data_IF_601503618351
#
_entry.id   IF_601503618351
#
_cell.length_a   1.000
_cell.length_b   1.000
_cell.length_c   1.000
_cell.angle_alpha   90.00
_cell.angle_beta   90.00
_cell.angle_gamma   90.00
#
_symmetry.space_group_name_H-M   'P 1'
#
loop_
_entity.id
_entity.type
_entity.pdbx_description
1 polymer ?
#
# COMPACT_ATOMS: atom_id res chain seq x y z
N UNK A 1 -8.42 61.98 -21.48
CA UNK A 1 -7.71 61.39 -21.30
C UNK A 1 -7.85 60.14 -20.39
N UNK A 2 -7.25 59.19 -21.40
CA UNK A 2 -6.54 58.38 -20.96
C UNK A 2 -6.98 57.88 -18.99
N UNK A 3 -7.47 56.84 -19.26
CA UNK A 3 -6.72 55.40 -19.01
C UNK A 3 -5.83 55.35 -18.43
N UNK A 4 -5.68 54.99 -17.25
CA UNK A 4 -5.00 54.62 -16.08
C UNK A 4 -4.66 55.18 -14.43
N UNK A 5 -5.49 54.86 -14.56
CA UNK A 5 -6.04 54.58 -12.76
C UNK A 5 -6.06 53.24 -12.36
N UNK A 6 -6.58 52.26 -13.60
CA UNK A 6 -7.03 50.84 -13.55
C UNK A 6 -5.66 50.21 -13.35
N UNK A 7 -4.38 50.54 -12.35
CA UNK A 7 -3.27 49.94 -12.42
C UNK A 7 -2.94 49.65 -11.21
N UNK A 8 -3.90 49.26 -10.03
CA UNK A 8 -3.94 49.42 -8.30
C UNK A 8 -4.83 48.32 -7.93
N UNK A 9 -5.52 47.42 -8.43
CA UNK A 9 -5.98 46.09 -8.46
C UNK A 9 -5.58 44.81 -8.54
N UNK A 10 -4.25 44.85 -9.14
CA UNK A 10 -3.76 43.79 -9.84
C UNK A 10 -2.01 43.76 -9.00
N UNK A 11 -2.64 43.31 -7.33
CA UNK A 11 -0.86 43.42 -6.68
C UNK A 11 -0.91 42.48 -5.61
N UNK A 12 -1.92 41.60 -5.61
CA UNK A 12 -2.55 40.89 -4.03
C UNK A 12 -2.79 39.42 -4.12
N UNK A 13 -2.22 38.50 -5.06
CA UNK A 13 -2.24 37.32 -5.42
C UNK A 13 -1.35 36.08 -5.40
N UNK A 14 0.20 36.29 -4.99
CA UNK A 14 1.00 35.96 -4.03
C UNK A 14 1.45 35.92 -3.03
N UNK A 15 0.61 35.46 -1.97
CA UNK A 15 0.79 34.98 -0.63
C UNK A 15 0.84 33.68 -1.04
N UNK A 16 2.06 32.74 -0.92
CA UNK A 16 2.17 31.91 -1.47
C UNK A 16 1.97 30.97 0.28
N UNK A 17 1.55 29.90 0.16
CA UNK A 17 1.63 29.16 1.43
C UNK A 17 2.76 28.13 1.52
N UNK A 18 4.05 28.83 2.27
CA UNK A 18 4.85 27.75 2.92
C UNK A 18 4.50 27.16 4.19
N UNK A 19 3.87 26.02 4.11
CA UNK A 19 3.43 24.79 5.10
C UNK A 19 4.85 24.51 5.28
N UNK A 20 5.67 25.27 6.41
CA UNK A 20 6.80 23.81 7.03
C UNK A 20 6.61 22.92 7.47
N UNK A 21 6.17 22.11 7.21
CA UNK A 21 6.38 20.59 7.61
C UNK A 21 7.74 20.10 8.34
N UNK A 22 7.62 20.51 9.49
CA UNK A 22 8.60 20.04 10.52
C UNK A 22 8.59 18.53 10.33
N UNK A 23 10.03 18.16 9.54
CA UNK A 23 10.21 16.45 9.45
C UNK A 23 11.04 16.22 10.89
N UNK A 24 10.63 15.46 11.66
CA UNK A 24 10.90 15.54 12.85
C UNK A 24 11.69 14.43 12.30
N UNK A 25 12.94 14.23 12.37
CA UNK A 25 14.01 12.64 12.13
C UNK A 25 14.12 12.17 13.08
N UNK A 26 12.85 10.95 13.58
CA UNK A 26 13.15 10.05 14.56
C UNK A 26 14.28 8.90 13.38
N UNK A 27 15.59 8.69 14.43
CA UNK A 27 16.47 8.18 13.85
C UNK A 27 15.87 6.30 13.98
N UNK A 28 14.80 5.90 13.24
CA UNK A 28 14.95 4.47 13.47
C UNK A 28 15.65 3.88 12.22
N UNK A 29 16.56 2.81 12.44
CA UNK A 29 18.16 2.47 11.71
C UNK A 29 17.30 1.94 10.11
N UNK A 30 17.95 2.17 9.44
CA UNK A 30 18.03 2.01 8.24
C UNK A 30 18.97 1.13 8.18
N UNK A 31 18.09 -0.37 8.49
CA UNK A 31 19.05 -1.79 8.49
C UNK A 31 19.25 -2.17 7.24
N UNK A 32 20.30 -2.51 6.71
CA UNK A 32 20.78 -3.16 5.29
C UNK A 32 19.73 -3.89 4.72
N UNK A 33 19.06 -3.40 3.82
CA UNK A 33 18.32 -4.64 2.71
C UNK A 33 19.07 -5.32 2.05
N UNK A 34 19.38 -6.39 2.67
CA UNK A 34 20.08 -7.72 2.23
C UNK A 34 19.35 -9.26 2.11
N UNK A 35 17.77 -8.78 2.08
CA UNK A 35 17.00 -10.08 1.92
C UNK A 35 15.93 -9.51 2.05
N UNK A 36 15.16 -9.54 0.95
CA UNK A 36 13.61 -9.27 0.54
C UNK A 36 12.40 -9.88 1.11
N UNK A 37 12.48 -10.19 2.40
CA UNK A 37 11.64 -11.01 3.48
C UNK A 37 10.81 -10.26 4.13
N UNK A 38 10.11 -10.18 3.87
CA UNK A 38 9.01 -9.01 4.99
C UNK A 38 8.26 -9.84 5.72
N UNK A 39 9.10 -10.47 7.19
CA UNK A 39 8.20 -11.35 8.00
C UNK A 39 7.37 -10.43 8.77
N UNK A 40 5.87 -10.38 8.67
CA UNK A 40 4.96 -9.22 9.87
C UNK A 40 4.31 -10.35 10.74
N UNK A 41 5.00 -10.15 12.14
CA UNK A 41 4.25 -10.47 13.07
C UNK A 41 3.39 -9.33 14.16
N UNK A 42 2.56 -9.74 14.51
CA UNK A 42 2.24 -8.97 15.32
C UNK A 42 2.51 -9.69 16.95
N UNK A 43 3.08 -8.35 17.62
CA UNK A 43 3.40 -9.13 19.18
C UNK A 43 2.37 -9.92 19.73
N UNK A 44 1.08 -9.99 19.70
CA UNK A 44 -0.16 -10.64 20.22
C UNK A 44 -0.60 -11.25 19.44
N UNK A 45 -0.43 -11.74 17.97
CA UNK A 45 -1.46 -12.31 17.61
C UNK A 45 -0.04 -13.76 16.62
N UNK A 46 -0.80 -14.88 17.30
CA UNK A 46 -0.10 -16.25 16.43
C UNK A 46 0.09 -16.46 14.98
N UNK A 47 -0.56 -15.74 14.45
CA UNK A 47 -0.72 -15.08 12.43
C UNK A 47 0.77 -14.49 11.65
N UNK A 48 1.24 -14.46 11.04
CA UNK A 48 2.85 -14.40 10.21
C UNK A 48 2.18 -14.38 8.94
N UNK A 49 2.57 -13.21 7.96
CA UNK A 49 2.65 -13.51 6.47
C UNK A 49 4.32 -13.18 6.37
N UNK A 50 4.88 -14.22 5.01
CA UNK A 50 5.88 -13.88 4.61
C UNK A 50 5.44 -13.65 3.09
N UNK A 51 6.30 -12.45 3.02
CA UNK A 51 6.04 -11.98 1.91
C UNK A 51 7.33 -11.89 1.09
N UNK A 52 7.57 -12.53 -0.15
CA UNK A 52 8.89 -12.66 -0.28
C UNK A 52 8.43 -11.89 -2.02
N UNK A 53 9.10 -11.02 -1.63
CA UNK A 53 9.11 -10.14 -3.02
C UNK A 53 9.51 -9.14 -3.61
N UNK A 54 11.13 -9.46 -4.46
CA UNK A 54 11.74 -7.98 -5.12
C UNK A 54 11.03 -6.99 -5.35
N UNK A 55 11.63 -5.87 -4.31
CA UNK A 55 11.15 -4.46 -4.41
C UNK A 55 10.17 -4.12 -3.89
N UNK A 56 9.00 -5.04 -2.94
CA UNK A 56 8.11 -5.33 -2.53
C UNK A 56 8.31 -3.90 -1.17
N UNK A 57 8.89 -4.07 -0.57
CA UNK A 57 9.87 -3.15 0.38
C UNK A 57 10.00 -1.60 0.04
N UNK A 58 10.99 -1.43 -0.92
CA UNK A 58 10.64 0.05 -1.65
C UNK A 58 9.76 0.06 -2.09
N UNK A 59 9.00 -0.26 -2.73
CA UNK A 59 7.52 0.74 -3.27
C UNK A 59 6.32 0.74 -1.97
N UNK A 60 6.59 0.04 -0.53
CA UNK A 60 6.32 0.16 0.61
C UNK A 60 6.00 1.04 1.14
N UNK A 61 7.45 1.54 1.08
CA UNK A 61 7.77 2.91 1.61
C UNK A 61 7.64 4.36 0.66
N UNK A 62 7.91 3.85 -0.30
CA UNK A 62 8.22 4.93 -1.10
C UNK A 62 6.63 5.79 -1.76
N UNK A 63 5.72 4.34 -2.30
CA UNK A 63 4.74 4.85 -2.77
C UNK A 63 3.25 4.36 -2.20
N UNK A 64 3.42 3.49 -1.07
CA UNK A 64 1.91 3.44 -0.61
C UNK A 64 1.67 4.68 0.36
N UNK A 65 0.03 4.50 0.41
CA UNK A 65 0.09 5.18 1.58
C UNK A 65 0.18 5.22 2.81
N UNK A 66 0.52 6.54 3.50
CA UNK A 66 1.40 6.54 4.72
C UNK A 66 0.06 5.20 5.70
N UNK A 67 0.83 3.85 6.99
CA UNK A 67 0.03 3.64 7.93
C UNK A 67 -1.18 4.49 8.92
N UNK A 68 -2.43 4.06 8.90
CA UNK A 68 -3.16 5.13 9.32
C UNK A 68 -4.09 5.58 8.03
N UNK A 69 -3.86 5.76 7.17
CA UNK A 69 -4.98 6.26 5.83
C UNK A 69 -5.97 5.33 5.93
N UNK A 70 -6.05 4.02 5.93
CA UNK A 70 -7.28 3.24 5.62
C UNK A 70 -7.78 2.64 7.04
N UNK A 71 -8.61 2.57 7.28
CA UNK A 71 -9.40 2.12 8.52
C UNK A 71 -9.04 0.69 8.40
N UNK A 72 -9.04 0.02 9.65
CA UNK A 72 -9.00 -1.41 9.42
C UNK A 72 -9.90 -3.04 8.73
N UNK A 73 -10.99 -1.82 9.06
CA UNK A 73 -12.03 -2.54 8.22
C UNK A 73 -12.46 -2.73 7.18
N UNK A 74 -11.79 -1.53 6.28
CA UNK A 74 -11.65 -1.64 5.00
C UNK A 74 -10.35 -2.04 4.68
N UNK A 75 -9.35 -2.65 5.25
CA UNK A 75 -8.19 -3.36 5.18
C UNK A 75 -8.62 -4.93 5.10
N UNK A 76 -9.34 -5.00 6.01
CA UNK A 76 -9.46 -6.55 6.56
C UNK A 76 -10.81 -7.09 5.60
N UNK A 77 -11.71 -6.18 4.79
CA UNK A 77 -12.58 -6.41 3.77
C UNK A 77 -12.18 -6.43 2.15
N UNK A 78 -11.05 -5.45 2.14
CA UNK A 78 -10.47 -5.59 0.66
C UNK A 78 -9.23 -7.11 1.12
N UNK A 79 -8.78 -7.49 1.57
CA UNK A 79 -7.36 -8.62 1.84
C UNK A 79 -8.61 -9.89 1.67
N UNK A 80 -9.83 -9.98 2.56
CA UNK A 80 -10.79 -10.77 2.07
C UNK A 80 -10.81 -11.44 0.74
N UNK A 81 -11.33 -10.31 -0.16
CA UNK A 81 -11.55 -10.44 -1.37
C UNK A 81 -10.32 -10.42 -2.51
N UNK A 82 -9.08 -10.00 -2.06
CA UNK A 82 -8.04 -10.77 -2.86
C UNK A 82 -7.68 -12.01 -2.87
N UNK A 83 -7.85 -12.27 -0.86
CA UNK A 83 -6.90 -13.35 -1.06
C UNK A 83 -7.85 -14.28 -1.67
N UNK A 84 -9.44 -14.73 -1.05
CA UNK A 84 -9.99 -15.11 -2.29
C UNK A 84 -9.57 -15.67 -3.58
N UNK A 85 -9.29 -14.73 -4.62
CA UNK A 85 -9.49 -14.64 -5.91
C UNK A 85 -7.75 -15.03 -5.56
N UNK A 86 -6.95 -14.79 -5.41
CA UNK A 86 -5.51 -15.09 -4.83
C UNK A 86 -5.77 -17.19 -5.24
N UNK A 87 -6.42 -17.35 -3.88
CA UNK A 87 -6.34 -18.47 -3.79
C UNK A 87 -6.94 -19.36 -5.05
N UNK A 88 -8.27 -18.87 -5.44
CA UNK A 88 -8.72 -19.58 -6.47
C UNK A 88 -7.71 -19.53 -8.09
N UNK A 89 -6.57 -18.50 -8.36
CA UNK A 89 -6.14 -18.65 -9.07
C UNK A 89 -4.51 -20.09 -8.78
N UNK A 90 -3.98 -19.87 -7.64
CA UNK A 90 -3.15 -20.78 -7.02
C UNK A 90 -3.95 -22.37 -7.63
N UNK A 91 -4.78 -22.57 -7.46
CA UNK A 91 -5.86 -24.00 -8.09
C UNK A 91 -5.99 -23.77 -9.65
N UNK A 92 -5.62 -23.33 -10.18
CA UNK A 92 -5.74 -22.63 -12.06
C UNK A 92 -4.51 -22.76 -12.54
N UNK A 93 -3.54 -24.11 -12.36
CA UNK A 93 -1.97 -23.71 -12.98
C UNK A 93 -1.97 -23.58 -14.81
N UNK A 94 -3.16 -24.39 -15.00
CA UNK A 94 -3.48 -23.88 -16.80
C UNK A 94 -4.31 -22.98 -17.04
N UNK A 95 -4.07 -21.86 -16.74
CA UNK A 95 -4.83 -20.39 -16.56
C UNK A 95 -3.98 -19.41 -15.97
N UNK A 96 -3.90 -19.59 -14.80
CA UNK A 96 -2.42 -18.63 -14.46
C UNK A 96 -1.02 -19.20 -13.77
N UNK A 97 -0.46 -17.96 -14.48
CA UNK A 97 1.35 -19.02 -14.30
C UNK A 97 1.41 -18.40 -12.46
N UNK A 98 1.90 -19.85 -12.38
CA UNK A 98 2.81 -20.48 -11.32
C UNK A 98 3.70 -19.84 -10.47
N UNK A 99 4.76 -19.16 -11.72
CA UNK A 99 5.61 -18.17 -11.12
C UNK A 99 4.71 -16.91 -10.04
N UNK A 100 3.84 -16.27 -10.39
CA UNK A 100 3.55 -15.41 -9.76
C UNK A 100 2.08 -15.91 -8.54
N UNK A 101 1.51 -17.00 -8.95
CA UNK A 101 0.97 -17.53 -7.30
C UNK A 101 1.04 -19.04 -6.94
N UNK A 102 2.01 -18.37 -5.74
CA UNK A 102 3.13 -19.95 -5.25
C UNK A 102 1.99 -20.67 -4.30
N UNK A 103 1.41 -19.61 -3.50
CA UNK A 103 0.88 -20.94 -1.60
C UNK A 103 -0.01 -19.67 -1.56
N UNK A 104 -1.21 -20.62 -1.26
CA UNK A 104 -2.38 -20.08 -0.89
C UNK A 104 -2.57 -19.39 0.69
N UNK A 105 -3.19 -18.44 0.91
CA UNK A 105 -3.59 -17.30 2.10
C UNK A 105 -4.44 -17.85 2.52
N UNK A 106 -3.83 -18.35 4.12
CA UNK A 106 -5.58 -18.74 4.62
C UNK A 106 -5.68 -17.57 5.69
N UNK A 107 -6.46 -16.69 5.04
CA UNK A 107 -7.37 -15.24 5.18
C UNK A 107 -8.51 -15.76 5.64
N UNK A 108 -8.88 -15.71 7.17
CA UNK A 108 -10.49 -16.09 7.59
C UNK A 108 -10.89 -14.78 7.94
N UNK A 109 -12.15 -15.06 7.53
CA UNK A 109 -13.42 -13.56 8.11
C UNK A 109 -13.04 -13.62 9.23
N UNK A 110 -13.30 -12.23 10.10
CA UNK A 110 -13.94 -12.47 11.39
C UNK A 110 -12.81 -12.53 12.69
N UNK A 111 -11.48 -12.97 11.83
CA UNK A 111 -9.69 -12.98 12.63
C UNK A 111 -9.57 -11.98 12.45
N UNK A 112 -8.87 -11.45 13.96
CA UNK A 112 -7.93 -10.40 14.38
C UNK A 112 -7.02 -10.49 14.07
N UNK A 113 -6.34 -10.29 12.42
CA UNK A 113 -4.99 -10.40 12.43
C UNK A 113 -4.25 -8.89 13.00
N UNK A 114 -5.06 -8.40 13.43
CA UNK A 114 -3.98 -6.79 13.90
C UNK A 114 -4.26 -5.75 12.42
N UNK A 115 -3.46 -4.68 12.73
CA UNK A 115 -3.81 -3.45 11.68
C UNK A 115 -2.18 -3.56 10.57
N UNK A 116 -1.20 -4.37 11.59
CA UNK A 116 -0.16 -3.69 10.56
C UNK A 116 -0.11 -4.95 9.17
N UNK A 117 -0.64 -6.46 10.09
CA UNK A 117 -0.92 -7.50 8.99
C UNK A 117 -1.73 -7.26 7.84
N UNK A 118 -2.90 -6.11 8.37
CA UNK A 118 -3.75 -6.17 7.31
C UNK A 118 -3.32 -5.00 6.87
N UNK A 119 -2.86 -4.16 7.11
CA UNK A 119 -1.75 -2.76 6.41
C UNK A 119 -0.88 -3.58 4.93
N UNK A 120 -0.22 -4.35 5.70
CA UNK A 120 1.09 -4.94 4.61
C UNK A 120 0.63 -5.70 3.62
N UNK A 121 -0.43 -6.48 4.25
CA UNK A 121 -1.10 -7.99 2.99
C UNK A 121 -1.72 -6.66 2.21
N UNK A 122 -2.78 -5.90 2.43
CA UNK A 122 -3.46 -4.96 1.34
C UNK A 122 -2.16 -4.85 0.98
N UNK A 123 -1.09 -3.38 0.94
CA UNK A 123 -0.39 -2.87 0.14
C UNK A 123 0.70 -4.18 -0.94
N UNK A 124 0.61 -5.33 -0.52
CA UNK A 124 1.37 -6.47 -1.16
C UNK A 124 0.66 -6.80 -1.98
N UNK A 125 -1.01 -6.86 -1.99
CA UNK A 125 -1.91 -7.22 -3.25
C UNK A 125 -1.89 -6.06 -4.08
N UNK A 126 -2.26 -4.53 -3.88
CA UNK A 126 -1.86 -3.52 -4.67
C UNK A 126 -0.40 -3.51 -5.12
N UNK A 127 0.62 -3.46 -4.77
CA UNK A 127 1.79 -3.90 -5.24
C UNK A 127 1.88 -4.60 -6.42
N UNK A 128 1.60 -6.15 -6.17
CA UNK A 128 1.18 -7.77 -7.43
C UNK A 128 0.06 -7.10 -8.41
N UNK A 129 -0.65 -6.41 -8.36
CA UNK A 129 -1.40 -5.60 -9.23
C UNK A 129 -0.91 -4.69 -10.52
N UNK A 130 -0.06 -4.24 -9.42
CA UNK A 130 0.24 -2.75 -10.44
C UNK A 130 1.89 -3.39 -11.48
N UNK A 131 2.66 -4.55 -10.24
CA UNK A 131 3.72 -4.91 -11.11
C UNK A 131 3.46 -6.13 -12.58
N UNK A 132 2.91 -6.74 -11.82
CA UNK A 132 1.72 -7.50 -12.88
C UNK A 132 0.87 -7.93 -14.13
N UNK A 133 0.08 -6.24 -13.95
CA UNK A 133 -1.10 -6.30 -14.60
C UNK A 133 -2.13 -7.01 -14.26
N UNK A 134 -2.37 -7.62 -12.78
CA UNK A 134 -3.36 -8.87 -12.64
C UNK A 134 -4.24 -7.73 -11.74
N UNK A 135 -5.30 -7.97 -12.30
CA UNK A 135 -6.34 -7.95 -11.46
C UNK A 135 -7.32 -8.72 -10.57
N UNK A 136 -7.04 -8.36 -9.01
CA UNK A 136 -7.95 -9.42 -7.98
C UNK A 136 -9.05 -8.83 -7.79
N UNK A 137 -9.43 -7.61 -8.32
CA UNK A 137 -10.86 -7.61 -8.30
C UNK A 137 -11.52 -6.92 -9.18
N UNK A 138 -12.94 -6.28 -9.10
CA UNK A 138 -13.28 -5.41 -10.68
C UNK A 138 -12.92 -4.29 -10.83
N UNK A 139 -11.84 -3.27 -9.57
CA UNK A 139 -11.13 -2.29 -10.12
C UNK A 139 -9.71 -2.58 -9.75
N UNK A 140 -9.06 -1.78 -11.07
CA UNK A 140 -7.55 -1.21 -11.25
C UNK A 140 -7.40 -0.75 -9.70
N UNK A 141 -6.60 -0.76 -8.85
CA UNK A 141 -5.80 -0.39 -7.66
C UNK A 141 -4.95 1.08 -8.27
N UNK A 142 -5.81 1.85 -7.25
CA UNK A 142 -4.94 3.67 -7.58
C UNK A 142 -4.15 3.85 -6.64
N UNK A 143 -2.89 4.48 -6.81
CA UNK A 143 -2.24 4.97 -5.81
C UNK A 143 -2.49 6.50 -5.82
#
# INVERSE_FOLDING_TARGET
MKSWCLALVIGLLVIGCNASKTASKSNDALTQVENDTVRISNANTAYEILIIEPGFNAWLISTARPEGYYSKTFLEHRNWIYATEWNQRVLQPLQYDNSLYEMPINYEKGVDYGYEVNYKLYNYFIYFQLKYKQQLAQFIPRI
#
